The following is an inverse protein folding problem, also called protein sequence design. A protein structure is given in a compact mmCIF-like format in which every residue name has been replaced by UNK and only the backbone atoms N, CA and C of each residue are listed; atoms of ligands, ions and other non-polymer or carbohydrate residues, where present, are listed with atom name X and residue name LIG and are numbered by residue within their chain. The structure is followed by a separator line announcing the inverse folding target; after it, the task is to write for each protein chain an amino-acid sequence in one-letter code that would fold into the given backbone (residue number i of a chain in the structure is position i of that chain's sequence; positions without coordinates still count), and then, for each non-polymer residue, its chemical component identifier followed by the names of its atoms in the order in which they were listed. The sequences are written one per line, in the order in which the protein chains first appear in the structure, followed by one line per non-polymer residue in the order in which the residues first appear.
data_IF_349266659959
#
_entry.id   IF_349266659959
#
_cell.length_a   1.000
_cell.length_b   1.000
_cell.length_c   1.000
_cell.angle_alpha   90.00
_cell.angle_beta   90.00
_cell.angle_gamma   90.00
#
_symmetry.space_group_name_H-M   'P 1'
#
loop_
_entity.id
_entity.type
_entity.pdbx_description
1 polymer ?
#
# COMPACT_ATOMS: atom_id res chain seq x y z
N UNK A 1 -2.38 13.08 12.47
CA UNK A 1 -1.36 12.89 10.79
C UNK A 1 -1.92 12.75 9.47
N UNK A 2 -1.70 12.95 8.49
CA UNK A 2 -2.11 12.94 7.36
C UNK A 2 -2.24 11.73 6.38
N UNK A 3 -0.93 11.36 6.29
CA UNK A 3 -0.69 9.95 5.55
C UNK A 3 0.31 9.08 6.39
N UNK A 4 0.68 7.32 6.13
CA UNK A 4 1.64 7.33 7.33
C UNK A 4 1.74 5.93 5.47
N UNK A 5 3.25 5.80 5.88
CA UNK A 5 4.07 4.98 4.87
C UNK A 5 5.23 4.14 6.21
N UNK A 6 4.80 2.40 5.46
CA UNK A 6 5.62 2.23 6.38
C UNK A 6 6.53 0.91 4.93
N UNK A 7 8.17 1.28 4.94
CA UNK A 7 8.69 0.34 3.86
C UNK A 7 9.82 -0.59 4.16
N UNK A 8 10.18 -1.03 3.60
CA UNK A 8 11.49 -1.88 3.75
C UNK A 8 12.43 -0.90 2.83
N UNK A 9 13.92 -0.28 3.72
CA UNK A 9 14.82 0.12 2.82
C UNK A 9 15.88 -0.81 1.92
N UNK A 10 15.74 -2.30 1.84
CA UNK A 10 16.75 -2.46 0.84
C UNK A 10 15.71 -2.67 -0.25
N UNK A 11 15.83 -1.92 -1.48
CA UNK A 11 15.00 -2.29 -2.53
C UNK A 11 13.66 -1.49 -2.25
N UNK A 12 13.50 -0.59 -1.33
CA UNK A 12 12.54 0.61 -1.02
C UNK A 12 10.56 -0.23 -1.85
N UNK A 13 10.73 -1.55 -1.24
CA UNK A 13 9.05 -1.96 -1.20
C UNK A 13 8.52 -1.74 -0.38
N UNK A 14 7.07 -0.43 -0.34
CA UNK A 14 6.16 -1.02 0.47
C UNK A 14 5.48 -1.57 1.13
N UNK A 15 5.48 -1.58 2.65
CA UNK A 15 4.93 -2.57 3.39
C UNK A 15 3.45 -2.02 3.72
N UNK A 16 2.97 -1.02 4.00
CA UNK A 16 1.88 -0.32 4.46
C UNK A 16 1.96 1.33 3.58
N UNK A 17 0.75 1.29 3.61
CA UNK A 17 0.39 3.01 3.37
C UNK A 17 -0.79 3.10 3.80
N UNK A 18 -1.58 4.01 4.01
CA UNK A 18 -2.59 4.55 4.77
C UNK A 18 -2.83 5.97 4.47
N UNK A 19 -3.32 6.38 3.97
CA UNK A 19 -3.84 8.10 4.24
C UNK A 19 -4.84 7.73 5.13
N UNK A 20 -4.44 8.77 5.75
CA UNK A 20 -5.89 9.30 7.39
C UNK A 20 -6.90 10.66 6.69
N UNK A 21 -6.52 11.82 6.17
CA UNK A 21 -6.84 12.60 5.68
C UNK A 21 -6.78 12.43 4.28
N UNK A 22 -7.91 12.09 3.45
CA UNK A 22 -7.93 12.55 1.85
C UNK A 22 -7.84 13.86 1.76
N UNK A 23 -8.34 15.20 1.87
CA UNK A 23 -8.77 15.97 1.44
C UNK A 23 -6.65 16.74 1.80
N UNK A 24 -5.65 16.40 2.50
CA UNK A 24 -4.41 16.70 2.54
C UNK A 24 -3.35 15.76 1.59
N UNK A 25 -3.85 14.57 1.06
CA UNK A 25 -3.56 13.74 0.44
C UNK A 25 -2.93 13.76 -1.09
N UNK A 26 -3.52 14.57 -1.57
CA UNK A 26 -3.00 15.28 -3.06
C UNK A 26 -1.36 15.30 -3.04
N UNK A 27 -1.24 13.98 -4.15
CA UNK A 27 0.18 13.73 -4.05
C UNK A 27 1.05 12.94 -3.13
N UNK A 28 0.70 13.03 -2.11
CA UNK A 28 1.50 12.62 -0.60
C UNK A 28 1.91 11.06 -0.63
N UNK A 29 1.27 10.63 -1.30
CA UNK A 29 1.66 9.29 -1.35
C UNK A 29 3.06 8.66 -2.83
N UNK A 30 2.70 9.57 -3.63
CA UNK A 30 3.92 9.93 -4.60
C UNK A 30 5.64 10.32 -3.72
N UNK A 31 5.28 11.68 -3.46
CA UNK A 31 6.08 11.75 -1.88
C UNK A 31 7.01 11.28 -1.12
N UNK A 32 5.84 10.33 -0.77
CA UNK A 32 6.87 9.14 0.02
C UNK A 32 7.26 8.16 -0.43
N UNK A 33 7.03 7.52 -1.21
CA UNK A 33 7.56 6.52 -1.80
C UNK A 33 8.84 7.00 -2.81
N UNK A 34 8.85 8.47 -3.02
CA UNK A 34 9.77 8.97 -3.58
C UNK A 34 11.16 9.10 -2.65
N UNK A 35 10.97 9.70 -1.26
CA UNK A 35 11.76 9.47 -0.55
C UNK A 35 12.32 8.36 -0.11
N UNK A 36 11.30 7.15 0.18
CA UNK A 36 11.67 5.36 0.16
C UNK A 36 12.55 5.36 -0.62
N UNK A 37 12.67 5.39 -2.24
CA UNK A 37 13.50 5.02 -2.89
C UNK A 37 15.15 5.47 -2.91
N UNK A 38 15.01 6.99 -1.98
CA UNK A 38 16.47 7.72 -1.81
C UNK A 38 16.90 7.15 -0.57
N UNK A 39 16.55 6.48 0.44
CA UNK A 39 17.08 6.20 2.01
C UNK A 39 18.11 4.84 1.23
N UNK A 40 18.83 4.83 2.47
CA UNK A 40 20.03 4.21 1.64
C UNK A 40 20.69 3.21 3.32
N UNK A 41 21.22 2.42 3.47
CA UNK A 41 21.47 1.83 4.98
C UNK A 41 22.39 3.20 5.54
N UNK A 42 23.17 4.20 4.59
CA UNK A 42 24.05 4.94 5.49
C UNK A 42 23.33 6.89 5.59
N UNK A 43 21.98 6.31 5.64
CA UNK A 43 21.10 7.79 5.84
C UNK A 43 20.99 7.78 7.24
N UNK A 44 20.55 8.75 7.47
CA UNK A 44 20.16 9.37 8.94
C UNK A 44 19.12 8.34 9.47
N UNK A 45 19.56 7.85 10.17
CA UNK A 45 18.30 7.26 11.29
C UNK A 45 17.11 7.79 11.44
N UNK A 46 16.91 9.49 11.52
CA UNK A 46 15.88 9.84 11.82
C UNK A 46 15.52 10.98 10.95
N UNK A 47 14.77 11.81 10.29
CA UNK A 47 14.84 13.06 9.88
C UNK A 47 13.77 13.55 9.62
N UNK A 48 13.65 14.55 9.13
CA UNK A 48 12.59 15.69 9.04
C UNK A 48 12.69 16.29 7.94
N UNK A 49 11.39 16.36 7.36
CA UNK A 49 11.43 17.18 6.18
C UNK A 49 10.15 18.18 6.28
N UNK A 50 10.51 19.33 5.42
CA UNK A 50 9.35 20.09 5.23
C UNK A 50 9.42 20.65 3.86
N UNK A 51 8.29 20.70 3.09
CA UNK A 51 7.95 21.15 1.63
C UNK A 51 6.68 22.01 1.33
N UNK A 52 6.10 22.62 0.70
CA UNK A 52 4.99 23.75 0.35
C UNK A 52 4.29 23.34 1.46
N UNK A 53 4.21 23.31 2.70
CA UNK A 53 3.68 22.87 3.84
C UNK A 53 3.11 21.40 3.82
N UNK A 54 4.05 20.51 3.53
CA UNK A 54 3.96 19.19 3.86
C UNK A 54 4.41 18.86 4.62
N UNK A 55 5.00 18.64 6.51
CA UNK A 55 5.79 17.80 6.56
C UNK A 55 5.99 16.47 6.62
N UNK A 56 7.02 16.02 6.05
CA UNK A 56 7.55 14.95 6.29
C UNK A 56 8.08 14.13 7.48
N UNK A 57 7.89 12.58 8.24
CA UNK A 57 8.85 12.24 9.27
C UNK A 57 9.41 11.12 8.94
N UNK A 58 10.42 10.81 9.38
CA UNK A 58 10.55 9.07 9.06
C UNK A 58 12.21 8.41 10.22
N UNK A 59 11.56 7.48 10.40
CA UNK A 59 12.57 6.89 11.05
C UNK A 59 13.07 4.93 10.49
N UNK A 60 13.88 4.99 11.05
CA UNK A 60 14.91 3.91 10.15
C UNK A 60 15.24 3.02 11.41
N UNK A 61 14.50 1.66 11.55
CA UNK A 61 14.85 0.70 12.63
C UNK A 61 14.94 -0.42 11.96
N UNK A 62 16.04 -1.80 11.94
CA UNK A 62 16.40 -2.78 11.81
C UNK A 62 16.09 -2.76 10.10
N UNK A 63 16.50 -2.22 9.54
CA UNK A 63 16.16 -2.13 7.79
C UNK A 63 14.38 -1.77 7.52
N UNK A 64 13.95 -1.04 8.31
CA UNK A 64 12.37 -1.13 8.20
C UNK A 64 12.58 0.72 8.44
N UNK A 65 11.53 1.25 7.15
CA UNK A 65 11.51 2.86 7.19
C UNK A 65 10.00 2.94 7.90
N UNK A 66 10.06 4.08 9.06
CA UNK A 66 8.42 4.47 9.44
C UNK A 66 8.38 5.54 8.92
N UNK A 67 7.07 6.13 8.02
CA UNK A 67 7.07 7.52 7.78
C UNK A 67 6.01 8.06 7.89
N UNK A 68 5.70 9.71 8.62
CA UNK A 68 4.50 10.04 8.85
C UNK A 68 4.58 11.41 8.19
N UNK A 69 3.32 11.49 6.99
CA UNK A 69 3.24 12.87 6.51
C UNK A 69 2.02 13.54 7.80
N UNK A 70 2.72 14.89 8.26
CA UNK A 70 2.03 15.48 9.04
C UNK A 70 1.80 17.02 8.32
N UNK A 71 0.08 17.42 8.83
CA UNK A 71 0.08 18.97 9.21
C UNK A 71 0.76 19.73 9.84
N UNK A 72 0.30 21.44 9.66
CA UNK A 72 0.75 22.09 10.58
C UNK A 72 0.37 22.21 11.76
N UNK A 73 1.37 22.32 12.31
CA UNK A 73 0.87 22.34 13.77
C UNK A 73 1.31 20.92 14.60
N UNK A 74 1.55 19.75 14.14
CA UNK A 74 2.27 18.35 14.51
C UNK A 74 3.43 18.78 15.28
N UNK A 75 3.86 18.99 16.28
CA UNK A 75 5.30 18.78 16.61
C UNK A 75 6.51 17.84 15.87
N UNK A 76 7.81 17.54 15.77
CA UNK A 76 8.56 16.98 15.52
C UNK A 76 8.46 15.93 16.58
N UNK A 77 8.82 16.22 17.14
CA UNK A 77 8.60 15.34 18.78
C UNK A 77 7.39 14.72 19.04
N UNK A 78 6.42 15.11 18.86
CA UNK A 78 5.16 14.03 18.17
C UNK A 78 5.03 13.16 17.75
N UNK A 79 5.27 13.48 16.57
CA UNK A 79 5.68 12.80 15.35
C UNK A 79 6.78 11.64 15.11
N UNK A 80 7.61 11.75 15.84
CA UNK A 80 8.55 10.75 16.21
C UNK A 80 8.15 9.78 17.13
N UNK A 81 8.02 10.36 18.43
CA UNK A 81 7.05 9.50 19.67
C UNK A 81 5.92 8.38 18.75
N UNK A 82 5.31 9.22 17.97
CA UNK A 82 4.11 8.25 16.72
C UNK A 82 5.08 6.94 16.16
N UNK A 83 5.96 7.57 15.44
CA UNK A 83 6.68 6.45 14.88
C UNK A 83 7.65 5.43 15.78
N UNK A 84 8.06 5.37 16.38
CA UNK A 84 8.71 4.87 17.45
C UNK A 84 7.46 3.49 18.22
N UNK A 85 6.59 4.30 18.27
CA UNK A 85 4.96 3.56 18.89
C UNK A 85 4.58 2.64 17.86
N UNK A 86 4.77 3.17 16.73
CA UNK A 86 3.82 2.20 15.17
C UNK A 86 5.44 0.98 15.28
N UNK A 87 6.18 1.69 15.04
CA UNK A 87 7.77 0.70 15.03
C UNK A 87 7.81 -0.70 16.22
N UNK A 88 7.27 -0.19 17.12
CA UNK A 88 7.18 -1.18 18.52
C UNK A 88 5.73 -2.37 18.17
N UNK A 89 4.85 -1.67 17.85
CA UNK A 89 3.82 -2.65 17.19
C UNK A 89 4.09 -3.29 16.54
N UNK A 90 4.58 -2.76 14.98
CA UNK A 90 4.80 -3.64 13.90
C UNK A 90 5.76 -4.63 14.14
N UNK A 91 6.59 -4.16 15.09
CA UNK A 91 7.85 -5.64 15.17
C UNK A 91 7.14 -6.56 15.84
N UNK A 92 6.23 -6.39 16.45
CA UNK A 92 5.36 -7.67 16.91
C UNK A 92 4.82 -8.20 16.81
N UNK A 93 4.22 -7.76 15.30
CA UNK A 93 3.53 -8.31 14.80
C UNK A 93 3.62 -9.27 13.63
N UNK A 94 5.02 -8.91 12.74
CA UNK A 94 5.43 -9.30 11.55
C UNK A 94 7.24 -9.27 12.16
N UNK A 95 7.49 -11.13 11.93
CA UNK A 95 9.01 -11.19 11.73
C UNK A 95 9.84 -10.76 10.89
N UNK A 96 11.34 -10.60 11.11
CA UNK A 96 12.09 -9.96 10.44
C UNK A 96 12.05 -10.62 8.42
N UNK A 97 11.69 -11.85 8.97
CA UNK A 97 11.71 -12.95 7.81
C UNK A 97 10.70 -12.45 6.63
N UNK A 98 9.56 -12.23 7.12
CA UNK A 98 8.10 -11.70 6.25
C UNK A 98 8.41 -10.52 5.95
N UNK A 99 9.29 -9.39 6.07
CA UNK A 99 9.53 -7.92 5.79
C UNK A 99 10.88 -8.22 4.76
N UNK A 100 11.67 -9.27 5.01
CA UNK A 100 12.67 -9.23 3.71
C UNK A 100 12.53 -9.88 2.74
N UNK A 101 11.34 -10.87 2.80
CA UNK A 101 10.98 -11.39 1.77
C UNK A 101 9.82 -10.59 1.24
N UNK A 102 9.32 -9.77 1.29
CA UNK A 102 8.30 -8.79 0.92
C UNK A 102 8.19 -8.46 -0.42
N UNK A 103 7.42 -8.73 -1.31
CA UNK A 103 7.46 -7.96 -2.74
C UNK A 103 6.04 -7.24 -2.62
N UNK A 104 5.16 -7.04 -1.69
CA UNK A 104 3.41 -6.36 -1.51
C UNK A 104 3.11 -5.61 -0.09
N UNK A 105 2.41 -5.48 0.09
CA UNK A 105 1.61 -4.95 0.82
C UNK A 105 0.72 -5.95 1.46
N UNK A 106 0.07 -6.85 0.27
CA UNK A 106 -0.51 -8.03 0.98
C UNK A 106 -0.37 -8.78 2.48
N UNK A 107 0.62 -9.03 2.61
CA UNK A 107 0.86 -9.73 4.07
C UNK A 107 0.79 -8.50 5.09
N UNK A 108 0.77 -7.38 4.93
CA UNK A 108 0.85 -6.43 6.03
C UNK A 108 -0.62 -5.90 6.46
N UNK A 109 -1.78 -6.11 5.44
CA UNK A 109 -2.95 -5.76 5.64
C UNK A 109 -3.80 -5.51 6.66
N UNK A 110 -3.75 -6.25 7.39
CA UNK A 110 -3.61 -6.59 8.55
C UNK A 110 -3.52 -5.60 9.63
N UNK A 111 -2.25 -4.92 9.58
CA UNK A 111 -1.93 -3.89 10.40
C UNK A 111 -2.48 -2.32 10.29
N UNK A 112 -3.76 -2.03 8.92
CA UNK A 112 -3.88 -0.92 8.45
C UNK A 112 -4.98 -0.62 9.61
N UNK A 113 -5.69 -1.10 10.57
CA UNK A 113 -6.45 -0.79 11.54
C UNK A 113 -5.67 -0.57 13.22
N UNK A 114 -4.50 -0.90 13.10
CA UNK A 114 -3.59 -0.66 13.99
C UNK A 114 -3.05 0.72 13.42
N UNK A 115 -2.64 1.25 12.51
CA UNK A 115 -2.43 2.29 12.11
C UNK A 115 -3.28 3.18 12.51
N UNK A 116 -4.53 3.12 12.53
CA UNK A 116 -5.56 4.04 12.02
C UNK A 116 -6.07 4.42 13.59
N UNK A 117 -5.89 3.33 14.25
CA UNK A 117 -6.32 3.10 16.04
C UNK A 117 -5.40 4.35 16.51
N UNK A 118 -3.84 3.88 16.14
CA UNK A 118 -2.13 4.59 16.83
C UNK A 118 -2.82 6.22 16.44
N UNK A 119 -3.36 6.59 15.11
CA UNK A 119 -3.51 7.82 14.43
C UNK A 119 -4.77 8.69 15.52
N UNK A 120 -5.74 7.80 15.58
CA UNK A 120 -7.02 8.42 16.39
C UNK A 120 -6.09 8.65 17.59
N UNK A 121 -5.64 7.77 18.30
CA UNK A 121 -5.20 7.83 19.48
C UNK A 121 -4.55 9.35 19.67
N UNK A 122 -3.23 9.20 18.72
CA UNK A 122 -2.34 10.63 18.77
C UNK A 122 -2.82 12.18 18.60
N UNK A 123 -3.95 11.74 17.78
CA UNK A 123 -5.12 13.01 17.35
C UNK A 123 -5.21 13.67 18.37
N UNK A 124 -6.19 12.81 19.72
CA UNK A 124 -7.01 12.77 20.77
C UNK A 124 -5.93 13.03 21.82
N UNK A 125 -4.57 12.43 21.94
CA UNK A 125 -3.79 12.88 22.94
C UNK A 125 -2.80 14.17 22.69
N UNK A 126 -3.17 14.58 21.55
CA UNK A 126 -2.47 15.76 20.84
C UNK A 126 -3.19 16.91 21.60
N UNK A 127 -4.71 16.94 21.28
CA UNK A 127 -5.69 17.59 21.87
C UNK A 127 -5.48 17.74 23.44
N UNK A 128 -4.93 16.92 23.73
CA UNK A 128 -5.10 16.63 25.55
C UNK A 128 -3.57 17.26 25.79
N UNK A 129 -2.76 17.28 25.14
CA UNK A 129 -1.23 17.67 25.55
C UNK A 129 -1.32 18.91 25.31
N UNK A 130 -1.77 19.86 24.46
CA UNK A 130 -1.94 21.31 24.40
C UNK A 130 -2.04 21.74 25.93
N UNK A 131 -2.75 21.11 26.71
CA UNK A 131 -3.06 21.30 28.02
C UNK A 131 -2.31 20.85 29.45
N UNK A 132 -1.53 20.35 28.62
CA UNK A 132 -0.31 19.47 29.95
C UNK A 132 1.36 19.56 28.95
N UNK A 133 2.57 20.49 29.14
CA UNK A 133 3.53 20.34 28.70
C UNK A 133 4.32 19.80 29.47
N UNK A 134 4.93 18.64 29.07
CA UNK A 134 6.04 17.64 29.01
C UNK A 134 5.93 16.43 28.52
N UNK A 135 7.61 15.82 27.40
CA UNK A 135 8.65 15.32 27.93
C UNK A 135 10.01 15.42 27.45
N UNK A 136 10.99 16.33 27.96
CA UNK A 136 12.49 15.74 27.64
C UNK A 136 12.96 14.93 26.23
N UNK A 137 13.98 15.68 25.36
CA UNK A 137 14.58 15.30 24.64
C UNK A 137 14.87 14.02 23.75
N UNK A 138 14.26 14.29 22.62
CA UNK A 138 14.54 14.11 21.52
C UNK A 138 16.06 14.79 20.89
N UNK A 139 17.00 13.87 20.82
CA UNK A 139 18.16 14.71 20.37
C UNK A 139 18.20 15.13 19.12
N UNK A 140 18.39 16.28 18.82
CA UNK A 140 18.04 17.66 17.44
C UNK A 140 18.01 16.89 16.19
N UNK A 141 16.85 16.81 15.90
CA UNK A 141 16.36 16.70 14.77
C UNK A 141 16.21 17.50 13.96
N UNK A 142 17.59 17.60 13.03
CA UNK A 142 17.62 18.72 11.62
C UNK A 142 16.31 18.16 10.80
N UNK A 143 15.56 19.77 11.00
CA UNK A 143 14.46 19.71 9.92
C UNK A 143 15.31 20.27 8.48
N UNK A 144 15.20 19.73 7.25
CA UNK A 144 15.96 20.06 5.81
C UNK A 144 14.82 19.84 5.00
N UNK A 145 15.14 20.86 4.27
CA UNK A 145 14.12 21.30 2.82
C UNK A 145 14.31 20.15 1.99
N UNK A 146 13.09 19.54 1.57
CA UNK A 146 13.31 18.43 0.37
C UNK A 146 13.86 18.68 -1.23
N UNK A 147 14.73 19.73 -1.11
CA UNK A 147 15.19 20.51 -2.47
C UNK A 147 16.84 19.61 -3.25
N UNK A 148 16.96 18.75 -1.97
CA UNK A 148 18.41 17.84 -2.51
C UNK A 148 17.97 16.79 -2.90
N UNK A 149 16.69 16.20 -2.73
CA UNK A 149 16.06 14.85 -3.07
C UNK A 149 15.94 14.46 -4.23
N UNK A 150 14.22 15.06 -4.39
CA UNK A 150 13.87 15.16 -5.80
C UNK A 150 14.48 15.79 -7.38
N UNK A 151 15.85 15.97 -6.76
CA UNK A 151 16.93 16.42 -8.40
C UNK A 151 17.91 15.51 -8.62
N UNK A 152 17.43 14.22 -8.46
CA UNK A 152 18.39 13.04 -8.79
C UNK A 152 17.92 11.98 -9.76
N UNK A 153 16.58 12.29 -10.35
CA UNK A 153 15.49 11.57 -11.26
C UNK A 153 14.11 12.32 -11.25
N UNK A 154 14.08 13.32 -12.73
CA UNK A 154 12.72 13.53 -13.06
C UNK A 154 12.49 11.86 -14.04
N UNK A 155 12.02 10.68 -13.14
CA UNK A 155 11.19 9.98 -13.70
C UNK A 155 10.09 9.86 -12.96
N UNK A 156 9.39 11.19 -12.44
CA UNK A 156 8.17 11.54 -11.80
C UNK A 156 6.93 10.85 -12.86
N UNK A 157 7.34 10.52 -13.97
CA UNK A 157 6.69 9.88 -15.38
C UNK A 157 6.03 8.96 -15.74
N UNK A 158 5.72 8.16 -14.56
CA UNK A 158 5.01 6.53 -15.21
C UNK A 158 4.56 6.04 -14.20
N UNK A 159 3.85 6.51 -13.44
CA UNK A 159 2.81 6.10 -12.33
C UNK A 159 1.26 6.14 -12.58
N UNK A 160 0.89 5.81 -13.78
CA UNK A 160 -0.38 5.97 -14.43
C UNK A 160 -0.71 4.91 -14.64
N UNK A 161 -0.10 3.44 -14.53
CA UNK A 161 -0.43 2.40 -14.82
C UNK A 161 -0.41 0.73 -13.99
N UNK A 162 0.07 1.13 -12.48
CA UNK A 162 -0.07 0.45 -11.39
C UNK A 162 -1.49 0.08 -10.80
N UNK A 163 -2.15 0.66 -10.96
CA UNK A 163 -3.94 0.98 -10.16
C UNK A 163 -4.92 0.50 -11.48
N UNK A 164 -4.33 0.77 -13.03
CA UNK A 164 -4.65 0.00 -13.97
C UNK A 164 -5.08 -1.53 -14.34
N UNK A 165 -4.18 -1.97 -13.68
CA UNK A 165 -3.92 -3.45 -13.96
C UNK A 165 -4.25 -4.17 -12.76
N UNK A 166 -4.59 -3.37 -11.37
CA UNK A 166 -5.29 -3.96 -10.26
C UNK A 166 -6.85 -3.81 -10.53
N UNK A 167 -7.32 -2.54 -10.34
CA UNK A 167 -8.68 -2.43 -11.23
C UNK A 167 -9.12 -3.53 -12.80
N UNK A 168 -8.27 -3.58 -13.56
CA UNK A 168 -8.46 -4.60 -14.57
C UNK A 168 -8.43 -6.41 -14.41
N UNK A 169 -7.10 -6.42 -13.11
CA UNK A 169 -7.38 -7.65 -12.65
C UNK A 169 -7.87 -8.55 -12.21
N UNK A 170 -8.54 -7.34 -10.58
CA UNK A 170 -9.73 -7.17 -9.90
C UNK A 170 -11.09 -8.13 -10.49
N UNK A 171 -11.44 -7.03 -11.73
CA UNK A 171 -12.66 -7.52 -12.14
C UNK A 171 -12.49 -8.90 -12.83
N UNK A 172 -11.43 -9.32 -13.31
CA UNK A 172 -11.60 -10.87 -13.89
C UNK A 172 -11.30 -11.76 -13.01
N UNK A 173 -10.96 -11.55 -11.65
CA UNK A 173 -10.55 -12.59 -10.47
C UNK A 173 -11.92 -11.95 -9.79
N UNK A 174 -12.60 -11.17 -9.72
CA UNK A 174 -14.12 -11.70 -8.97
C UNK A 174 -15.25 -11.75 -10.12
N UNK A 175 -14.94 -11.64 -11.12
CA UNK A 175 -15.58 -12.32 -12.82
C UNK A 175 -15.14 -14.29 -12.61
N UNK A 176 -14.52 -14.58 -12.48
CA UNK A 176 -13.69 -15.84 -12.22
C UNK A 176 -14.43 -16.86 -10.86
N UNK A 177 -14.97 -15.99 -10.30
CA UNK A 177 -16.28 -16.28 -8.81
C UNK A 177 -17.00 -16.99 -9.28
N UNK A 178 -18.07 -16.37 -10.45
CA UNK A 178 -19.22 -16.78 -10.78
C UNK A 178 -19.58 -16.42 -12.28
N UNK A 179 -18.50 -16.87 -13.05
CA UNK A 179 -19.20 -17.46 -14.61
C UNK A 179 -18.57 -18.86 -14.48
N UNK A 180 -18.32 -19.83 -13.67
CA UNK A 180 -18.42 -21.27 -13.57
C UNK A 180 -19.83 -21.64 -13.87
N UNK A 181 -20.64 -21.49 -14.89
CA UNK A 181 -22.20 -21.75 -15.20
C UNK A 181 -22.67 -21.42 -16.40
N UNK A 182 -21.56 -21.10 -17.30
CA UNK A 182 -22.36 -20.64 -18.54
C UNK A 182 -21.56 -21.62 -20.02
N UNK A 183 -20.33 -21.78 -19.71
CA UNK A 183 -19.50 -22.71 -20.90
C UNK A 183 -19.59 -23.84 -20.99
N UNK A 184 -19.62 -24.28 -19.74
CA UNK A 184 -20.21 -25.67 -19.28
C UNK A 184 -21.28 -26.68 -19.75
N UNK A 185 -22.21 -25.89 -20.12
CA UNK A 185 -23.36 -25.98 -20.56
C UNK A 185 -23.62 -26.69 -22.21
N UNK A 186 -22.79 -25.58 -22.91
CA UNK A 186 -22.96 -25.80 -24.33
C UNK A 186 -21.79 -26.87 -24.77
N UNK A 187 -20.80 -27.17 -24.08
CA UNK A 187 -19.71 -28.43 -24.02
C UNK A 187 -20.69 -29.29 -24.14
N UNK A 188 -21.60 -29.65 -23.31
CA UNK A 188 -22.23 -31.31 -22.38
C UNK A 188 -23.79 -31.15 -23.72
N UNK A 189 -24.38 -30.17 -24.48
CA UNK A 189 -24.81 -30.22 -25.29
C UNK A 189 -24.66 -30.37 -27.14
N UNK A 190 -23.62 -29.94 -26.90
CA UNK A 190 -22.66 -30.30 -28.53
C UNK A 190 -22.52 -31.84 -28.94
N UNK A 191 -22.27 -32.60 -27.90
CA UNK A 191 -22.36 -33.70 -28.00
C UNK A 191 -23.37 -34.42 -28.74
N UNK A 192 -24.59 -34.56 -28.02
CA UNK A 192 -26.52 -34.74 -28.43
C UNK A 192 -27.22 -33.80 -29.67
N UNK A 193 -26.07 -33.29 -30.26
CA UNK A 193 -26.20 -33.04 -31.26
C UNK A 193 -25.83 -33.47 -32.79
N UNK A 194 -24.23 -34.00 -32.34
CA UNK A 194 -23.44 -35.01 -33.29
C UNK A 194 -24.20 -36.15 -33.08
N UNK A 195 -24.65 -37.01 -31.82
CA UNK A 195 -25.43 -38.00 -31.91
C UNK A 195 -26.99 -37.85 -32.80
N UNK A 196 -27.10 -37.16 -32.69
CA UNK A 196 -28.62 -36.29 -33.22
C UNK A 196 -28.55 -36.55 -35.12
N UNK A 197 -27.94 -35.93 -35.37
CA UNK A 197 -27.41 -36.08 -36.54
C UNK A 197 -26.97 -37.22 -37.17
N UNK A 198 -26.15 -38.11 -36.57
CA UNK A 198 -25.99 -39.25 -37.27
C UNK A 198 -27.29 -40.49 -37.53
N UNK A 199 -28.05 -40.70 -36.53
CA UNK A 199 -29.81 -40.83 -36.24
C UNK A 199 -29.88 -40.50 -37.76
N UNK A 200 -30.50 -39.36 -37.54
CA UNK A 200 -31.16 -38.61 -38.32
C UNK A 200 -30.64 -38.84 -40.10
N UNK A 201 -29.44 -38.95 -40.07
CA UNK A 201 -28.87 -39.73 -41.40
C UNK A 201 -29.19 -40.89 -41.63
N UNK A 202 -28.81 -41.94 -40.76
CA UNK A 202 -29.41 -43.20 -40.96
C UNK A 202 -30.23 -43.11 -41.10
N UNK A 203 -31.80 -42.57 -40.59
CA UNK A 203 -32.95 -42.84 -41.35
C UNK A 203 -33.24 -42.62 -42.30
N UNK A 204 -32.66 -41.04 -42.47
CA UNK A 204 -32.62 -40.73 -44.14
C UNK A 204 -32.43 -41.92 -45.39
N UNK A 205 -30.61 -41.85 -45.21
CA UNK A 205 -30.65 -43.30 -45.73
C UNK A 205 -30.95 -44.97 -45.85
N UNK A 206 -31.87 -44.80 -44.79
CA UNK A 206 -32.12 -46.09 -45.19
C UNK A 206 -34.00 -45.84 -45.88
N UNK A 207 -34.42 -44.70 -45.79
CA UNK A 207 -35.77 -44.45 -46.47
C UNK A 207 -35.37 -44.66 -47.79
N UNK A 208 -34.76 -43.75 -47.93
CA UNK A 208 -33.77 -42.83 -49.98
C UNK A 208 -33.54 -44.79 -50.47
N UNK A 209 -32.98 -45.75 -50.00
CA UNK A 209 -32.61 -46.41 -50.41
C UNK A 209 -33.14 -48.01 -50.23
N UNK A 210 -34.42 -47.34 -50.18
CA UNK A 210 -35.90 -48.77 -49.71
C UNK A 210 -36.79 -48.41 -51.25
#
# INVERSE_FOLDING_TARGET
MNAILIGRLNGAVVLCYKELKPAAAANLGAHMRGVLEQLTPGSPPRQSYSDEGINIHYSILSGVVYMAAAGKGVSVTAAMSFLQSMAGLFSVKFSPNTISVATSEAPFSSFIPEIEKLARDADTRSAMLQLQTETQEIKSQVMQSVESILNRGNKLSDIETQAADLLTRAKDIMGDAQQMNREAFWRQYSVFIVIGAIVVLFILLKIFFR
#
